data_IF_026648832366
#
_entry.id   IF_026648832366
#
_cell.length_a   1.000
_cell.length_b   1.000
_cell.length_c   1.000
_cell.angle_alpha   90.00
_cell.angle_beta   90.00
_cell.angle_gamma   90.00
#
_symmetry.space_group_name_H-M   'P 1'
#
loop_
_entity.id
_entity.type
_entity.pdbx_description
1 polymer ?
#
# COMPACT_ATOMS: atom_id res chain seq x y z
N UNK A 1 3.08 -10.28 12.37
CA UNK A 1 2.92 -9.32 11.14
C UNK A 1 3.37 -8.23 10.52
N UNK A 2 3.27 -7.91 9.24
CA UNK A 2 3.38 -6.37 8.79
C UNK A 2 2.60 -5.17 8.52
N UNK A 3 2.73 -3.96 8.56
CA UNK A 3 2.41 -3.25 8.36
C UNK A 3 2.97 -2.96 6.56
N UNK A 4 2.24 -2.47 5.96
CA UNK A 4 2.81 -1.58 4.75
C UNK A 4 2.01 -0.91 4.11
N UNK A 5 2.68 0.44 3.81
CA UNK A 5 2.78 1.68 2.98
C UNK A 5 2.60 1.42 1.65
N UNK A 6 1.71 1.37 0.84
CA UNK A 6 1.66 1.21 -0.47
C UNK A 6 2.25 2.14 -1.33
N UNK A 7 3.06 2.33 -1.94
CA UNK A 7 3.54 3.46 -2.96
C UNK A 7 2.38 3.71 -4.00
N UNK A 8 1.76 4.99 -3.78
CA UNK A 8 1.54 5.43 -5.59
C UNK A 8 2.22 5.37 -6.73
N UNK A 9 1.17 5.16 -7.61
CA UNK A 9 2.36 5.02 -9.16
C UNK A 9 2.54 7.04 -9.20
N UNK A 10 1.83 7.82 -8.43
CA UNK A 10 2.07 8.97 -8.96
C UNK A 10 3.46 10.08 -8.07
N UNK A 11 4.18 10.94 -8.79
CA UNK A 11 5.21 11.14 -7.65
C UNK A 11 4.26 12.74 -7.21
N UNK A 12 4.55 12.38 -6.26
CA UNK A 12 4.66 13.79 -5.17
C UNK A 12 3.28 14.13 -4.87
N UNK A 13 2.56 13.99 -3.56
CA UNK A 13 1.80 14.56 -3.32
C UNK A 13 1.37 14.24 -1.63
N UNK A 14 0.24 14.91 -1.05
CA UNK A 14 -0.10 14.40 0.50
C UNK A 14 -0.62 13.17 0.26
N UNK A 15 -1.10 12.45 -0.60
CA UNK A 15 -1.84 10.82 -0.39
C UNK A 15 -0.47 10.00 0.10
N UNK A 16 0.53 10.04 -0.11
CA UNK A 16 1.99 9.40 0.56
C UNK A 16 2.08 9.90 1.75
N UNK A 17 2.14 10.94 1.90
CA UNK A 17 2.23 11.12 3.78
C UNK A 17 1.07 11.08 4.39
N UNK A 18 -0.31 10.58 3.82
CA UNK A 18 -1.78 10.12 4.82
C UNK A 18 -1.52 8.43 4.69
N UNK A 19 -0.66 7.63 3.84
CA UNK A 19 -0.51 6.62 4.21
C UNK A 19 0.53 5.83 4.71
N UNK A 20 1.58 7.13 4.95
CA UNK A 20 2.76 6.69 5.88
C UNK A 20 1.96 7.25 7.25
N UNK A 21 1.38 8.20 7.15
CA UNK A 21 0.88 8.72 8.73
C UNK A 21 -0.01 7.29 9.41
N UNK A 22 -0.85 6.58 8.59
CA UNK A 22 -1.60 5.62 9.02
C UNK A 22 -0.99 4.40 9.30
N UNK A 23 0.23 4.32 8.75
CA UNK A 23 1.38 3.02 8.70
C UNK A 23 2.07 3.35 9.94
N UNK A 24 2.27 4.62 10.42
CA UNK A 24 2.85 5.01 12.14
C UNK A 24 1.85 4.44 13.13
N UNK A 25 0.86 5.19 13.06
CA UNK A 25 -0.49 4.99 14.31
C UNK A 25 -0.47 3.63 14.19
N UNK A 26 -0.55 2.33 12.97
CA UNK A 26 -0.60 1.03 12.95
C UNK A 26 0.41 0.40 14.35
N UNK A 27 1.40 0.52 13.93
CA UNK A 27 2.51 0.24 14.47
C UNK A 27 3.22 0.60 15.56
N UNK A 28 2.50 1.91 16.14
CA UNK A 28 2.21 2.57 17.58
C UNK A 28 1.20 1.77 18.33
N UNK A 29 0.61 1.40 17.72
CA UNK A 29 -0.51 0.40 18.57
C UNK A 29 -0.10 -1.00 18.66
N UNK A 30 0.95 -1.00 18.13
CA UNK A 30 1.72 -2.61 18.47
C UNK A 30 1.16 -3.46 17.75
N UNK A 31 0.57 -3.24 15.74
CA UNK A 31 -0.35 -4.43 15.53
C UNK A 31 0.57 -5.00 14.49
N UNK A 32 1.49 -4.39 14.02
CA UNK A 32 2.95 -5.17 13.38
C UNK A 32 4.18 -4.62 13.91
N UNK A 33 5.01 -6.21 13.95
CA UNK A 33 6.21 -5.21 14.48
C UNK A 33 7.71 -4.45 13.42
N UNK A 34 6.73 -4.33 11.89
CA UNK A 34 7.70 -4.01 11.01
C UNK A 34 6.72 -3.52 10.00
N UNK A 35 7.35 -2.46 9.58
CA UNK A 35 7.01 -2.14 8.04
C UNK A 35 7.07 -2.04 7.08
N UNK A 36 6.55 -2.45 5.89
CA UNK A 36 7.34 -2.70 4.53
C UNK A 36 7.00 -1.38 3.71
N UNK A 37 8.06 -0.54 3.15
CA UNK A 37 7.78 0.12 1.91
C UNK A 37 7.74 -0.81 0.51
N UNK A 38 6.83 -0.19 0.06
CA UNK A 38 6.89 -0.59 -1.64
C UNK A 38 7.09 0.66 -2.50
N UNK A 39 7.87 0.46 -3.20
CA UNK A 39 7.83 1.13 -4.42
C UNK A 39 8.16 0.90 -5.93
N UNK A 40 6.66 1.12 -6.52
CA UNK A 40 6.98 0.48 -7.79
C UNK A 40 7.85 1.01 -8.92
N UNK A 41 9.19 0.62 -8.46
CA UNK A 41 10.00 0.93 -9.58
C UNK A 41 10.83 -0.41 -10.71
N UNK A 42 11.13 0.23 -12.00
CA UNK A 42 11.52 -1.11 -12.58
C UNK A 42 13.41 -0.92 -12.67
N UNK A 43 13.53 -1.71 -11.23
CA UNK A 43 15.25 -2.29 -11.44
C UNK A 43 16.32 -1.29 -11.40
N UNK A 44 16.09 -0.73 -9.84
CA UNK A 44 16.58 0.52 -8.70
C UNK A 44 17.70 -0.53 -8.58
N UNK A 45 19.03 -0.34 -8.43
CA UNK A 45 19.64 -0.77 -7.29
C UNK A 45 20.11 -0.15 -6.59
N UNK A 46 19.70 0.95 -6.08
CA UNK A 46 19.38 1.91 -4.91
C UNK A 46 17.95 2.49 -4.44
N UNK A 47 17.55 2.23 -2.96
CA UNK A 47 16.56 2.89 -2.53
C UNK A 47 15.88 4.45 -3.57
N UNK A 48 15.18 4.54 -3.83
CA UNK A 48 14.86 5.77 -4.77
C UNK A 48 14.33 6.67 -3.70
N UNK A 49 14.55 8.12 -4.08
CA UNK A 49 14.71 9.56 -2.99
C UNK A 49 13.36 9.58 -2.77
N UNK A 50 12.33 9.43 -3.18
CA UNK A 50 10.82 9.10 -2.58
C UNK A 50 10.70 8.37 -1.39
N UNK A 51 11.17 6.96 -1.60
CA UNK A 51 11.29 6.19 -0.65
C UNK A 51 12.34 6.54 0.62
N UNK A 52 13.28 7.06 0.42
CA UNK A 52 13.96 7.57 1.31
C UNK A 52 13.07 8.50 2.23
N UNK A 53 12.80 9.64 1.45
CA UNK A 53 11.51 10.54 2.48
C UNK A 53 10.39 9.77 3.06
N UNK A 54 10.24 8.46 2.50
CA UNK A 54 9.13 7.68 3.10
C UNK A 54 9.63 7.18 4.71
N UNK A 55 10.89 6.40 4.26
CA UNK A 55 11.78 6.08 5.42
C UNK A 55 11.80 7.11 6.49
N UNK A 56 12.13 8.02 6.22
CA UNK A 56 12.81 9.13 7.43
C UNK A 56 11.57 10.39 7.76
N UNK A 57 10.22 9.73 7.27
CA UNK A 57 8.80 10.16 7.96
C UNK A 57 8.48 9.28 8.64
N UNK A 58 8.58 7.75 8.71
CA UNK A 58 8.25 6.53 9.41
C UNK A 58 9.33 6.77 10.41
N UNK A 59 10.34 7.19 10.47
CA UNK A 59 11.58 7.27 11.50
C UNK A 59 11.16 8.19 12.18
N UNK A 60 10.52 9.43 11.69
CA UNK A 60 10.83 10.64 12.75
C UNK A 60 9.44 10.39 13.66
N UNK A 61 8.15 9.41 12.88
CA UNK A 61 6.69 8.87 13.68
C UNK A 61 7.87 7.64 14.44
N UNK A 62 8.62 7.32 14.62
CA UNK A 62 8.83 6.05 15.77
C UNK A 62 8.68 5.11 15.59
N UNK A 63 9.04 5.00 14.04
CA UNK A 63 9.55 3.41 13.40
C UNK A 63 10.75 3.29 13.24
N UNK A 64 11.67 2.59 13.91
CA UNK A 64 12.76 2.40 13.71
C UNK A 64 13.40 1.64 12.63
N UNK A 65 14.78 2.19 12.05
CA UNK A 65 14.90 1.38 10.92
C UNK A 65 15.15 0.35 10.69
N UNK A 66 15.41 -0.87 12.16
CA UNK A 66 15.24 -2.07 12.11
C UNK A 66 14.41 -3.06 11.55
N UNK A 67 12.92 -1.84 11.79
CA UNK A 67 11.88 -2.14 11.75
C UNK A 67 11.66 -2.35 10.36
N UNK A 68 12.27 -1.15 9.25
CA UNK A 68 11.71 -1.17 7.94
C UNK A 68 11.83 -1.91 7.21
N UNK A 69 11.57 -2.60 6.20
CA UNK A 69 11.53 -2.99 4.91
C UNK A 69 11.36 -2.98 3.74
N UNK A 70 12.30 -2.72 2.77
CA UNK A 70 12.01 -2.24 1.15
C UNK A 70 11.77 -3.53 0.32
N UNK A 71 10.14 -3.08 -0.22
CA UNK A 71 10.13 -4.41 -1.51
C UNK A 71 9.79 -3.50 -2.79
N UNK A 72 10.74 -3.92 -3.65
CA UNK A 72 11.52 -2.66 -4.79
C UNK A 72 11.19 -3.62 -5.90
N UNK A 73 10.83 -4.47 -5.80
CA UNK A 73 10.57 -5.26 -7.22
C UNK A 73 9.24 -5.41 -7.81
N UNK A 74 8.11 -4.71 -7.28
CA UNK A 74 6.51 -4.97 -7.99
C UNK A 74 6.77 -3.38 -9.20
N UNK A 75 5.96 -3.84 -10.31
CA UNK A 75 5.60 -2.51 -11.33
C UNK A 75 4.08 -2.26 -11.51
N UNK A 76 3.37 -3.28 -10.63
CA UNK A 76 1.94 -2.67 -10.08
C UNK A 76 1.21 -3.02 -9.03
N UNK A 77 0.24 -3.14 -8.72
CA UNK A 77 -0.40 -3.61 -7.20
C UNK A 77 -0.42 -4.73 -7.24
N UNK A 78 -0.93 -5.81 -8.39
CA UNK A 78 -0.74 -7.07 -8.48
C UNK A 78 0.35 -7.75 -8.30
N UNK A 79 1.24 -7.32 -9.04
CA UNK A 79 2.63 -8.06 -8.29
C UNK A 79 3.13 -7.40 -7.23
N UNK A 80 2.85 -6.37 -6.97
CA UNK A 80 3.42 -5.82 -5.16
C UNK A 80 2.64 -7.26 -4.41
N UNK A 81 1.17 -7.96 -4.86
CA UNK A 81 0.78 -8.64 -3.58
C UNK A 81 1.65 -9.94 -3.65
N UNK A 82 1.97 -10.41 -5.21
CA UNK A 82 2.95 -10.96 -5.13
C UNK A 82 4.41 -11.06 -4.29
N UNK A 83 4.59 -10.00 -4.31
CA UNK A 83 6.23 -9.87 -3.97
C UNK A 83 5.78 -9.63 -2.45
N UNK A 84 4.36 -9.35 -2.26
CA UNK A 84 4.65 -9.21 -0.30
C UNK A 84 4.39 -10.31 0.34
N UNK A 85 3.35 -11.18 -0.39
CA UNK A 85 2.99 -12.73 -0.30
C UNK A 85 4.63 -13.73 -0.34
N UNK A 86 5.23 -13.01 -0.88
CA UNK A 86 7.21 -13.84 -1.06
C UNK A 86 7.60 -13.50 0.27
N UNK A 87 7.83 -12.09 0.28
CA UNK A 87 8.17 -11.84 1.25
C UNK A 87 8.14 -12.28 3.10
N UNK A 88 6.67 -12.15 3.15
CA UNK A 88 5.97 -12.80 4.33
C UNK A 88 6.07 -14.36 4.13
N UNK A 89 6.28 -15.17 3.05
CA UNK A 89 6.94 -17.17 3.62
C UNK A 89 8.02 -16.61 3.60
N UNK A 90 9.31 -15.64 3.16
CA UNK A 90 10.47 -15.63 3.51
C UNK A 90 10.83 -14.87 4.67
N UNK A 91 10.26 -14.42 5.28
CA UNK A 91 10.32 -13.48 7.11
C UNK A 91 9.34 -14.95 8.19
N UNK A 92 9.05 -15.16 7.33
CA UNK A 92 8.22 -16.08 8.52
C UNK A 92 6.55 -15.19 8.98
N UNK A 93 6.48 -14.00 8.12
CA UNK A 93 5.33 -13.60 8.29
C UNK A 93 3.62 -14.68 8.04
N UNK A 94 2.82 -14.22 9.04
CA UNK A 94 1.31 -14.88 9.04
C UNK A 94 0.18 -14.10 8.59
N UNK A 95 0.50 -12.53 8.57
CA UNK A 95 -0.54 -11.44 8.42
C UNK A 95 0.19 -10.31 7.72
N UNK A 96 -0.23 -10.34 6.82
CA UNK A 96 -0.15 -8.54 6.37
C UNK A 96 -1.07 -7.63 6.60
N UNK A 97 -0.89 -6.39 6.88
CA UNK A 97 -1.82 -5.08 7.33
C UNK A 97 -1.38 -4.08 6.22
N UNK A 98 -2.38 -4.03 4.91
CA UNK A 98 -1.92 -3.52 3.55
C UNK A 98 -3.01 -2.00 3.93
N UNK A 99 -2.12 -0.36 3.95
CA UNK A 99 -2.44 0.73 3.70
C UNK A 99 -2.30 1.02 2.49
N UNK A 100 -3.56 1.70 2.39
CA UNK A 100 -4.02 2.53 1.03
C UNK A 100 -5.30 3.24 0.93
N UNK A 101 -5.48 4.13 -0.07
CA UNK A 101 -6.28 5.18 -0.54
C UNK A 101 -7.68 4.53 -0.44
N UNK A 102 -9.04 5.04 0.28
CA UNK A 102 -10.08 4.65 0.45
C UNK A 102 -10.91 4.23 -1.11
N UNK A 103 -10.56 5.10 -1.73
CA UNK A 103 -11.14 4.51 -3.56
C UNK A 103 -10.44 3.16 -4.04
N UNK A 104 -8.93 2.85 -4.09
CA UNK A 104 -7.93 1.70 -4.09
C UNK A 104 -8.91 0.58 -4.14
N UNK A 105 -9.55 0.65 -2.11
CA UNK A 105 -9.56 -0.59 -2.02
C UNK A 105 -10.14 -1.83 -2.24
N UNK A 106 -11.50 -1.68 -2.94
CA UNK A 106 -12.34 -2.76 -3.69
C UNK A 106 -11.36 -3.37 -5.00
N UNK A 107 -10.27 -2.29 -5.67
CA UNK A 107 -9.42 -3.21 -6.74
C UNK A 107 -8.58 -4.19 -5.94
N UNK A 108 -7.86 -3.67 -4.58
CA UNK A 108 -6.74 -4.33 -3.81
C UNK A 108 -7.37 -5.30 -3.27
N UNK A 109 -8.26 -5.69 -2.79
CA UNK A 109 -9.61 -6.30 -2.24
C UNK A 109 -9.18 -7.96 -3.27
N UNK A 110 -9.77 -7.28 -4.17
CA UNK A 110 -9.63 -8.61 -5.49
C UNK A 110 -8.27 -8.41 -5.81
N UNK A 111 -7.54 -8.27 -5.77
CA UNK A 111 -6.23 -8.29 -6.67
C UNK A 111 -5.47 -9.48 -5.19
N UNK A 112 -5.73 -9.21 -3.97
CA UNK A 112 -5.28 -9.45 -2.85
C UNK A 112 -5.99 -10.62 -2.34
N UNK A 113 -7.06 -11.08 -2.77
CA UNK A 113 -7.51 -12.23 -2.32
C UNK A 113 -7.56 -13.22 -3.64
N UNK A 114 -6.72 -13.15 -4.92
CA UNK A 114 -6.39 -13.79 -5.81
C UNK A 114 -5.10 -14.49 -5.58
N UNK A 115 -4.11 -13.40 -5.08
CA UNK A 115 -3.43 -14.11 -4.96
C UNK A 115 -3.01 -14.23 -3.55
N UNK A 116 -3.60 -14.18 -2.22
CA UNK A 116 -3.77 -15.01 -1.01
C UNK A 116 -4.32 -16.42 -0.95
N UNK A 117 -5.22 -16.47 -2.05
CA UNK A 117 -6.16 -17.78 -2.21
C UNK A 117 -5.37 -18.75 -1.63
N UNK A 118 -5.49 -19.95 -1.25
CA UNK A 118 -4.84 -21.01 -1.00
C UNK A 118 -3.21 -20.98 -0.57
N UNK A 119 -3.20 -19.39 -0.21
CA UNK A 119 -1.24 -19.24 -0.07
C UNK A 119 -0.87 -19.62 2.01
N UNK A 120 -2.15 -19.87 2.69
CA UNK A 120 -2.35 -20.13 3.82
C UNK A 120 -1.80 -18.62 4.98
N UNK A 121 -1.80 -17.79 4.24
CA UNK A 121 -1.67 -16.42 4.96
C UNK A 121 -2.68 -15.36 4.76
N UNK A 122 -2.43 -14.44 5.54
CA UNK A 122 -3.65 -13.90 5.87
C UNK A 122 -3.44 -12.01 5.42
N UNK A 123 -4.30 -11.20 4.81
CA UNK A 123 -3.98 -10.03 5.19
C UNK A 123 -5.30 -8.54 5.18
N UNK A 124 -5.52 -7.86 5.52
CA UNK A 124 -6.47 -6.96 6.16
C UNK A 124 -5.85 -5.67 5.30
N UNK A 125 -6.69 -5.35 4.89
CA UNK A 125 -6.44 -3.88 4.19
C UNK A 125 -7.20 -2.68 5.34
N UNK A 126 -6.37 -1.54 5.13
CA UNK A 126 -6.66 -0.63 5.98
C UNK A 126 -6.59 0.63 5.00
N UNK A 127 -7.65 1.45 5.27
CA UNK A 127 -7.41 2.89 4.21
C UNK A 127 -7.07 3.85 5.11
N UNK A 128 -6.18 4.67 4.56
CA UNK A 128 -5.98 6.11 4.74
C UNK A 128 -7.05 6.65 5.37
N UNK A 129 -6.88 8.22 5.81
CA UNK A 129 -7.79 9.07 6.51
C UNK A 129 -7.61 10.35 5.39
N UNK A 130 -7.08 10.45 4.66
CA UNK A 130 -6.94 11.67 3.72
C UNK A 130 -8.15 13.03 3.44
N UNK A 131 -7.74 13.90 3.67
CA UNK A 131 -8.71 15.05 4.22
C UNK A 131 -9.17 15.42 2.50
N UNK A 132 -8.62 15.20 1.15
CA UNK A 132 -9.67 15.07 0.08
C UNK A 132 -10.65 14.14 -0.27
N UNK A 133 -10.92 12.89 0.46
CA UNK A 133 -11.71 12.14 0.29
C UNK A 133 -13.00 12.50 0.85
N UNK A 134 -13.98 12.06 0.21
CA UNK A 134 -15.59 12.72 0.69
C UNK A 134 -16.50 11.78 -0.03
N UNK A 135 -16.58 10.48 0.98
CA UNK A 135 -17.18 9.33 0.56
C UNK A 135 -18.88 9.38 0.18
N UNK A 136 -19.21 10.33 0.77
CA UNK A 136 -20.66 10.74 0.70
C UNK A 136 -20.95 11.57 -0.67
N UNK A 137 -20.20 12.55 -1.28
CA UNK A 137 -20.43 13.39 -2.31
C UNK A 137 -19.27 13.12 -3.40
N UNK A 138 -18.46 11.92 -3.74
CA UNK A 138 -17.10 12.38 -4.03
C UNK A 138 -17.20 12.69 -5.64
N UNK A 139 -18.91 12.54 -6.31
CA UNK A 139 -18.60 12.90 -7.85
C UNK A 139 -18.70 14.49 -7.70
N UNK A 140 -18.85 15.04 -6.41
CA UNK A 140 -18.51 16.90 -6.29
C UNK A 140 -17.86 17.49 -6.34
N UNK A 141 -16.52 16.51 -5.64
CA UNK A 141 -15.15 17.03 -5.66
C UNK A 141 -14.30 16.21 -6.64
N UNK A 142 -13.34 17.40 -7.22
CA UNK A 142 -12.95 16.64 -8.39
C UNK A 142 -11.90 15.79 -8.29
N UNK A 143 -10.54 16.08 -7.16
CA UNK A 143 -9.83 14.75 -6.96
C UNK A 143 -10.66 13.66 -6.33
N UNK A 144 -11.61 13.42 -5.68
CA UNK A 144 -12.04 12.01 -5.51
C UNK A 144 -13.16 11.58 -6.92
N UNK A 145 -13.58 12.57 -7.63
CA UNK A 145 -14.17 11.85 -8.51
C UNK A 145 -13.10 11.57 -10.00
N UNK A 146 -12.11 11.96 -9.90
CA UNK A 146 -11.28 11.38 -10.88
C UNK A 146 -10.58 10.42 -10.20
N UNK A 147 -9.77 10.19 -9.14
CA UNK A 147 -9.57 8.71 -8.27
C UNK A 147 -10.88 7.89 -8.30
N UNK A 148 -11.86 8.06 -8.24
CA UNK A 148 -13.24 7.12 -8.12
C UNK A 148 -12.92 6.29 -9.91
N UNK A 149 -12.68 7.37 -11.04
CA UNK A 149 -13.42 7.16 -12.02
C UNK A 149 -12.11 5.78 -12.87
N UNK A 150 -10.71 6.72 -12.23
CA UNK A 150 -9.68 5.81 -12.33
C UNK A 150 -9.94 4.54 -12.09
N UNK A 151 -10.08 4.14 -10.66
CA UNK A 151 -9.91 3.38 -10.42
C UNK A 151 -11.11 2.08 -10.80
N UNK A 152 -12.38 2.92 -11.16
CA UNK A 152 -13.33 1.93 -11.72
C UNK A 152 -12.83 1.46 -13.42
N UNK A 153 -12.47 2.19 -14.26
CA UNK A 153 -11.62 1.95 -15.07
C UNK A 153 -10.84 0.98 -15.19
N UNK A 154 -9.18 1.07 -13.94
CA UNK A 154 -8.59 -0.23 -13.70
C UNK A 154 -9.05 -1.83 -13.49
N UNK A 155 -10.13 -1.45 -12.50
CA UNK A 155 -11.19 -2.99 -12.46
C UNK A 155 -11.74 -3.43 -13.30
N UNK A 156 -12.31 -2.69 -14.51
CA UNK A 156 -13.01 -2.95 -15.71
C UNK A 156 -11.76 -3.93 -16.30
N UNK A 157 -10.77 -3.11 -16.43
CA UNK A 157 -9.58 -3.79 -17.77
C UNK A 157 -9.33 -4.94 -16.73
N UNK A 158 -9.11 -5.13 -15.85
CA UNK A 158 -8.78 -6.10 -14.79
C UNK A 158 -9.79 -7.57 -14.80
N UNK A 159 -10.64 -6.84 -14.73
CA UNK A 159 -11.91 -8.44 -15.21
C UNK A 159 -12.07 -8.47 -16.30
N UNK A 160 -11.92 -7.67 -17.36
CA UNK A 160 -11.86 -8.32 -19.05
C UNK A 160 -10.04 -9.00 -19.22
N UNK A 161 -9.49 -9.09 -18.01
CA UNK A 161 -8.45 -10.21 -18.58
C UNK A 161 -8.32 -11.31 -17.99
N UNK A 162 -9.33 -11.66 -17.38
CA UNK A 162 -9.60 -12.81 -16.66
C UNK A 162 -10.58 -13.63 -18.19
#
# INVERSE_FOLDING_TARGET
GAVVAAAGEEEGGDEEGERATRAVALYREGLAPVVVLTGLQQGAARIPAGLNWRAEFLEAGGVPRSALRFELAARNSYTEAVQLRELMRKEGWRTLIVVSDPPHMRRLAWMYGDVFEGSGLDYVLVASRPDWWQPDDWWRHEKSGQFVIQELIKLGYYAAKR
#
